data_IF_713783902069
#
_entry.id   IF_713783902069
#
_cell.length_a   1.000
_cell.length_b   1.000
_cell.length_c   1.000
_cell.angle_alpha   90.00
_cell.angle_beta   90.00
_cell.angle_gamma   90.00
#
_symmetry.space_group_name_H-M   'P 1'
#
loop_
_entity.id
_entity.type
_entity.pdbx_description
1 polymer ?
#
# COMPACT_ATOMS: atom_id res chain seq x y z
N UNK A 1 8.09 -8.87 11.75
CA UNK A 1 7.95 -7.26 11.19
C UNK A 1 9.10 -6.72 9.97
N UNK A 2 8.49 -6.91 8.75
CA UNK A 2 9.64 -6.35 7.51
C UNK A 2 8.81 -4.94 7.16
N UNK A 3 9.71 -3.91 7.06
CA UNK A 3 9.27 -2.25 6.64
C UNK A 3 10.08 -2.54 4.81
N UNK A 4 9.04 -1.79 4.60
CA UNK A 4 9.33 -1.40 3.10
C UNK A 4 8.97 0.03 2.33
N UNK A 5 10.01 1.02 2.01
CA UNK A 5 9.48 2.30 1.63
C UNK A 5 9.78 2.81 -0.19
N UNK A 6 8.67 3.45 -0.46
CA UNK A 6 8.41 3.48 -2.33
C UNK A 6 7.97 5.19 -1.94
N UNK A 7 8.27 4.99 -2.92
CA UNK A 7 7.29 6.42 -3.51
C UNK A 7 6.26 6.12 -4.78
N UNK A 8 4.84 7.20 -4.55
CA UNK A 8 4.09 6.56 -5.72
C UNK A 8 2.76 8.01 -6.23
N UNK A 9 2.30 8.13 -6.88
CA UNK A 9 1.25 9.01 -6.85
C UNK A 9 -0.40 8.35 -6.80
N UNK A 10 -0.29 8.27 -5.38
CA UNK A 10 -1.59 7.03 -5.20
C UNK A 10 -2.67 8.03 -5.42
N UNK A 11 -3.54 7.06 -6.10
CA UNK A 11 -5.38 7.60 -6.62
C UNK A 11 -5.63 8.20 -5.92
N UNK A 12 -6.03 9.71 -6.42
CA UNK A 12 -7.02 10.53 -5.63
C UNK A 12 -6.05 12.09 -4.55
N UNK A 13 -4.57 11.52 -4.74
CA UNK A 13 -3.45 12.11 -3.96
C UNK A 13 -3.26 13.16 -5.34
N UNK A 14 -3.06 14.10 -4.55
CA UNK A 14 -2.76 15.80 -5.62
C UNK A 14 -1.33 15.66 -6.08
N UNK A 15 -0.32 14.68 -5.41
CA UNK A 15 1.22 14.68 -5.89
C UNK A 15 1.59 12.97 -5.30
N UNK A 16 2.55 13.08 -5.97
CA UNK A 16 3.68 11.91 -5.24
C UNK A 16 3.67 12.15 -4.21
N UNK A 17 3.38 11.04 -3.40
CA UNK A 17 4.00 10.56 -1.79
C UNK A 17 4.86 9.90 -1.56
N UNK A 18 5.91 9.90 -0.54
CA UNK A 18 6.39 8.45 0.28
C UNK A 18 5.64 7.99 1.22
N UNK A 19 5.46 6.54 0.39
CA UNK A 19 4.48 5.44 1.48
C UNK A 19 5.66 4.39 2.02
N UNK A 20 5.56 4.39 3.14
CA UNK A 20 6.23 3.07 3.68
C UNK A 20 5.44 1.92 4.59
N UNK A 21 5.27 1.15 4.57
CA UNK A 21 4.66 -0.81 4.47
C UNK A 21 5.43 -1.12 5.64
N UNK A 22 4.82 -1.31 6.88
CA UNK A 22 5.08 -2.90 7.72
C UNK A 22 4.79 -3.86 7.77
N UNK A 23 5.13 -4.86 7.46
CA UNK A 23 4.42 -6.35 7.44
C UNK A 23 4.43 -7.05 7.99
N UNK A 24 4.13 -7.74 8.83
CA UNK A 24 3.34 -8.77 9.53
C UNK A 24 3.29 -10.16 8.37
N UNK A 25 3.87 -10.68 7.91
CA UNK A 25 3.41 -11.85 7.09
C UNK A 25 3.15 -13.20 8.16
N UNK A 26 3.02 -13.46 9.07
CA UNK A 26 2.59 -14.50 10.06
C UNK A 26 1.63 -13.94 10.71
N UNK A 27 1.29 -13.29 11.13
CA UNK A 27 0.42 -12.48 11.87
C UNK A 27 -0.97 -11.66 10.62
N UNK A 28 -0.54 -11.65 8.95
CA UNK A 28 -1.18 -11.32 8.81
C UNK A 28 -1.82 -9.55 8.84
N UNK A 29 -0.71 -8.97 9.09
CA UNK A 29 -0.91 -7.88 9.60
C UNK A 29 -0.19 -6.67 8.61
N UNK A 30 -1.03 -5.29 8.43
CA UNK A 30 -0.09 -4.92 7.40
C UNK A 30 -0.41 -3.00 7.87
N UNK A 31 0.64 -2.09 8.04
CA UNK A 31 0.17 -0.72 8.25
C UNK A 31 0.70 0.17 6.99
N UNK A 32 -0.27 0.59 6.47
CA UNK A 32 0.17 1.79 5.30
C UNK A 32 0.65 2.98 6.06
N UNK A 33 2.04 3.35 5.54
CA UNK A 33 2.46 4.75 6.40
C UNK A 33 2.72 6.04 5.47
N UNK A 34 1.86 6.87 5.57
CA UNK A 34 1.83 8.11 4.34
C UNK A 34 2.66 9.51 5.32
N UNK A 35 3.74 9.75 5.35
CA UNK A 35 4.27 11.54 6.45
C UNK A 35 3.36 12.59 5.54
N UNK A 36 3.37 12.01 4.16
CA UNK A 36 3.13 13.71 3.65
C UNK A 36 1.40 14.06 3.34
N UNK A 37 0.78 13.02 3.75
CA UNK A 37 -0.67 13.07 3.65
C UNK A 37 -1.14 14.16 4.14
N UNK A 38 -2.52 14.84 3.30
CA UNK A 38 -3.26 15.79 4.04
C UNK A 38 -3.77 15.47 5.13
N UNK A 39 -3.95 16.21 5.81
CA UNK A 39 -4.38 16.45 7.20
C UNK A 39 -4.35 15.47 8.43
N UNK A 40 -4.23 14.66 9.63
CA UNK A 40 -3.74 14.83 10.97
C UNK A 40 -3.07 12.90 10.93
N UNK A 41 -3.85 12.39 10.24
CA UNK A 41 -3.93 11.03 10.34
C UNK A 41 -2.31 10.39 8.89
N UNK A 42 -1.54 9.44 9.60
CA UNK A 42 -0.02 9.21 8.67
C UNK A 42 -0.02 7.87 8.68
N UNK A 43 -1.10 6.98 9.33
CA UNK A 43 -0.84 5.30 9.60
C UNK A 43 -2.14 5.26 8.77
N UNK A 44 -2.37 3.75 8.34
CA UNK A 44 -3.91 3.02 8.16
C UNK A 44 -3.69 1.67 8.08
N UNK A 45 -4.42 1.05 9.09
CA UNK A 45 -4.58 -0.56 9.02
C UNK A 45 -4.59 -0.86 7.76
N UNK A 46 -4.05 -1.94 7.32
CA UNK A 46 -4.60 -3.27 6.03
C UNK A 46 -5.76 -3.93 6.85
N UNK A 47 -6.55 -3.85 5.55
CA UNK A 47 -8.23 -4.65 6.38
C UNK A 47 -8.12 -5.78 4.88
N UNK A 48 -8.56 -6.70 5.76
CA UNK A 48 -9.01 -8.00 4.80
C UNK A 48 -7.51 -8.51 4.22
N UNK A 49 -6.04 -8.39 5.09
CA UNK A 49 -5.14 -8.84 4.63
C UNK A 49 -5.35 -10.04 4.32
N UNK A 50 -4.88 -10.89 3.02
CA UNK A 50 -4.37 -11.72 2.44
C UNK A 50 -2.83 -11.93 1.81
N UNK A 51 -2.55 -13.15 2.18
CA UNK A 51 -0.97 -13.87 1.84
C UNK A 51 -1.29 -14.80 1.04
N UNK A 52 -0.36 -14.85 0.01
CA UNK A 52 0.26 -16.37 -1.06
C UNK A 52 1.37 -16.57 -0.82
N UNK A 53 1.17 -17.66 -0.49
CA UNK A 53 2.73 -18.21 -0.03
C UNK A 53 3.07 -17.98 1.55
N UNK A 54 4.08 -18.72 1.97
CA UNK A 54 4.70 -17.62 3.27
C UNK A 54 5.01 -16.21 3.55
N UNK A 55 5.65 -16.03 2.44
CA UNK A 55 5.93 -14.70 2.03
C UNK A 55 6.35 -13.67 0.75
N UNK A 56 5.44 -14.47 -0.28
CA UNK A 56 5.59 -14.19 -1.94
C UNK A 56 4.87 -13.19 -2.21
N UNK A 57 3.61 -12.78 -1.17
CA UNK A 57 2.39 -12.45 -2.32
C UNK A 57 1.97 -11.66 -1.07
N UNK A 58 1.42 -10.41 -1.13
CA UNK A 58 0.13 -9.81 -0.25
C UNK A 58 -1.04 -8.87 -1.29
N UNK A 59 -1.58 -8.98 -0.16
CA UNK A 59 -3.38 -8.32 -0.61
C UNK A 59 -4.13 -7.63 0.10
N UNK A 60 -4.50 -6.03 0.63
CA UNK A 60 -4.89 -5.94 1.56
C UNK A 60 -5.91 -4.68 1.02
N UNK A 61 -6.84 -4.13 1.91
CA UNK A 61 -7.31 -2.54 1.51
C UNK A 61 -7.41 -1.57 2.48
N UNK A 62 -6.94 -0.54 2.09
CA UNK A 62 -7.38 0.71 3.42
C UNK A 62 -8.35 1.58 2.82
N UNK A 63 -9.18 2.39 4.05
CA UNK A 63 -10.15 3.03 3.91
C UNK A 63 -9.40 4.68 4.50
N UNK A 64 -9.75 5.70 3.65
CA UNK A 64 -9.72 7.08 4.27
C UNK A 64 -8.16 7.95 3.79
N UNK A 65 -7.94 7.03 2.83
CA UNK A 65 -6.08 7.92 1.80
C UNK A 65 -6.66 8.20 0.82
N UNK A 66 -6.52 8.81 0.07
CA UNK A 66 -7.17 10.37 0.85
C UNK A 66 -8.20 10.08 1.59
N UNK A 67 -8.82 11.45 2.14
CA UNK A 67 -10.05 11.13 3.04
C UNK A 67 -11.38 10.41 1.69
N UNK A 68 -12.13 9.33 2.05
CA UNK A 68 -13.33 9.04 1.44
C UNK A 68 -13.24 8.10 0.70
N UNK A 69 -11.53 7.64 0.06
CA UNK A 69 -11.16 6.63 -0.92
C UNK A 69 -11.23 5.66 -0.32
N UNK A 70 -11.61 3.74 -0.60
CA UNK A 70 -10.89 2.43 -0.39
C UNK A 70 -10.10 2.47 -1.23
N UNK A 71 -8.51 2.04 -1.25
CA UNK A 71 -7.41 1.60 -1.62
C UNK A 71 -7.56 -0.32 -2.02
N UNK A 72 -7.25 -0.98 -2.69
CA UNK A 72 -6.50 -2.06 -2.79
C UNK A 72 -5.40 -2.43 -3.29
N UNK A 73 -4.59 -3.24 -2.62
CA UNK A 73 -2.98 -2.21 -2.80
C UNK A 73 -2.56 -4.14 -3.22
N UNK A 74 -1.86 -4.73 -4.00
CA UNK A 74 -1.48 -5.92 -4.10
C UNK A 74 0.03 -5.96 -4.35
N UNK A 75 1.15 -6.43 -3.46
CA UNK A 75 1.93 -6.64 -3.91
C UNK A 75 3.02 -7.84 -3.93
N UNK A 76 4.01 -8.17 -5.04
CA UNK A 76 4.36 -9.41 -5.05
C UNK A 76 6.38 -9.02 -4.69
N UNK A 77 6.65 -9.28 -3.96
CA UNK A 77 8.16 -10.02 -3.51
C UNK A 77 8.71 -10.07 -5.16
N UNK A 78 9.62 -9.37 -5.06
CA UNK A 78 10.44 -9.53 -6.76
C UNK A 78 11.44 -9.98 -6.50
N UNK A 79 12.00 -10.58 -4.96
CA UNK A 79 13.32 -10.47 -4.12
C UNK A 79 13.38 -10.51 -2.62
N UNK A 80 14.59 -10.91 -1.99
CA UNK A 80 14.67 -10.53 -0.48
C UNK A 80 14.17 -9.36 -0.21
N UNK A 81 14.54 -8.46 -0.95
CA UNK A 81 14.83 -6.66 -0.30
C UNK A 81 13.44 -5.67 -1.41
N UNK A 82 12.89 -6.39 -2.03
CA UNK A 82 12.47 -5.83 -2.89
C UNK A 82 10.77 -6.20 -2.91
N UNK A 83 9.40 -5.09 -3.14
CA UNK A 83 8.24 -5.10 -3.36
C UNK A 83 8.15 -4.69 -4.90
N UNK A 84 7.56 -5.22 -5.23
CA UNK A 84 6.76 -4.37 -6.86
C UNK A 84 4.89 -4.89 -6.92
N UNK A 85 4.28 -3.71 -6.93
CA UNK A 85 2.93 -3.36 -6.56
C UNK A 85 2.25 -2.72 -7.85
N UNK A 86 0.27 -3.05 -7.22
CA UNK A 86 -0.06 -2.19 -7.84
C UNK A 86 -1.63 -1.47 -6.57
N UNK A 87 -1.90 -0.10 -7.22
CA UNK A 87 -2.66 0.18 -5.73
C UNK A 87 -3.71 0.81 -7.18
N UNK A 88 -5.13 0.02 -6.26
CA UNK A 88 -6.27 0.42 -7.36
C UNK A 88 -7.11 0.94 -6.52
N UNK A 89 -7.64 2.06 -6.67
CA UNK A 89 -9.10 2.83 -6.09
C UNK A 89 -10.34 2.46 -7.02
N UNK A 90 -11.28 2.45 -6.23
CA UNK A 90 -12.83 2.47 -6.60
C UNK A 90 -12.79 3.15 -7.86
N UNK A 91 -13.87 2.69 -8.67
CA UNK A 91 -13.99 3.63 -9.74
C UNK A 91 -14.94 4.76 -9.47
N UNK A 92 -14.17 5.87 -10.66
CA UNK A 92 -14.72 7.35 -10.67
C UNK A 92 -16.50 6.99 -11.16
N UNK A 93 -17.70 8.24 -11.19
CA UNK A 93 -18.20 8.47 -11.47
C UNK A 93 -18.55 7.94 -13.02
N UNK A 94 -17.54 8.01 -13.35
CA UNK A 94 -17.75 7.48 -15.35
C UNK A 94 -17.18 5.85 -15.35
N UNK A 95 -16.91 5.18 -14.44
CA UNK A 95 -16.69 3.88 -14.15
C UNK A 95 -14.93 3.47 -14.37
N UNK A 96 -14.41 4.57 -14.67
CA UNK A 96 -13.18 4.39 -14.53
C UNK A 96 -12.58 3.85 -13.42
N UNK A 97 -11.91 2.90 -13.68
CA UNK A 97 -10.53 2.19 -12.84
C UNK A 97 -9.27 3.52 -13.10
N UNK A 98 -8.90 3.75 -11.38
CA UNK A 98 -7.61 4.65 -11.52
C UNK A 98 -6.86 3.48 -10.63
N UNK A 99 -5.63 3.03 -11.14
CA UNK A 99 -4.51 2.60 -10.76
C UNK A 99 -2.87 2.74 -10.45
N UNK A 100 -2.26 2.68 -9.62
CA UNK A 100 -0.95 3.29 -9.79
C UNK A 100 0.52 1.98 -9.30
N UNK A 101 1.38 1.47 -10.58
CA UNK A 101 2.16 0.75 -9.87
C UNK A 101 3.21 1.47 -8.72
N UNK A 102 3.60 0.83 -8.04
CA UNK A 102 4.52 0.95 -6.98
C UNK A 102 5.97 -0.13 -7.06
N UNK A 103 6.92 0.81 -6.79
CA UNK A 103 7.78 -0.37 -6.51
C UNK A 103 8.70 0.27 -4.88
N UNK A 104 9.34 -0.94 -4.42
CA UNK A 104 9.09 -0.54 -2.43
C UNK A 104 10.45 -1.50 -2.35
N UNK A 105 11.49 -0.34 -1.39
CA UNK A 105 12.80 -1.21 -1.22
C UNK A 105 12.79 -1.13 0.13
N UNK A 106 13.24 -2.66 0.92
CA UNK A 106 13.18 -3.45 2.26
C UNK A 106 14.44 -2.00 3.28
N UNK A 107 13.65 -1.57 4.08
CA UNK A 107 14.16 -0.84 4.85
C UNK A 107 14.36 -1.34 6.30
N UNK A 108 15.70 -1.25 6.76
CA UNK A 108 16.34 -2.13 8.21
C UNK A 108 16.71 -3.77 8.05
N UNK A 109 17.29 -4.07 8.79
CA UNK A 109 17.48 -5.45 8.71
C UNK A 109 16.34 -6.42 9.36
#
# INVERSE_FOLDING_TARGET
MERFEGKAHVPGAEREWSIGLEIDWGEKDVTVRIPDAPGGLKEWPGLVVQTFGPMEEIVFRTKGIPPLFTHWWHFVRGGHDELAGIVLALPDANGVWRTCPIEMAKTGE
#
